data_IF_485576417104
#
_entry.id   IF_485576417104
#
_cell.length_a   1.000
_cell.length_b   1.000
_cell.length_c   1.000
_cell.angle_alpha   90.00
_cell.angle_beta   90.00
_cell.angle_gamma   90.00
#
_symmetry.space_group_name_H-M   'P 1'
#
loop_
_entity.id
_entity.type
_entity.pdbx_description
1 polymer ?
#
# COMPACT_ATOMS: atom_id res chain seq x y z
N UNK A 1 -22.05 18.49 21.21
CA UNK A 1 -21.48 18.48 20.28
C UNK A 1 -21.49 18.58 18.31
N UNK A 2 -20.57 19.63 18.11
CA UNK A 2 -21.47 20.21 16.75
C UNK A 2 -20.98 19.26 15.35
N UNK A 3 -22.38 18.80 14.89
CA UNK A 3 -22.66 18.15 14.48
C UNK A 3 -22.07 18.53 12.70
N UNK A 4 -21.54 19.68 12.39
CA UNK A 4 -20.94 20.14 11.30
C UNK A 4 -19.01 19.80 12.19
N UNK A 5 -18.87 19.87 12.72
CA UNK A 5 -17.39 19.18 13.24
C UNK A 5 -17.11 17.63 12.90
N UNK A 6 -18.45 17.30 13.06
CA UNK A 6 -18.19 15.49 12.48
C UNK A 6 -18.02 15.41 11.31
N UNK A 7 -19.12 16.15 10.44
CA UNK A 7 -19.25 16.03 8.90
C UNK A 7 -17.56 16.45 8.35
N UNK A 8 -16.92 17.31 8.94
CA UNK A 8 -15.90 17.87 8.35
C UNK A 8 -14.66 16.64 8.51
N UNK A 9 -14.50 15.53 9.84
CA UNK A 9 -13.75 14.69 9.71
C UNK A 9 -14.08 13.53 8.58
N UNK A 10 -12.73 12.89 8.11
CA UNK A 10 -12.30 12.12 6.80
C UNK A 10 -13.06 10.70 7.47
N UNK A 11 -13.14 10.78 8.51
CA UNK A 11 -13.94 9.15 9.27
C UNK A 11 -15.44 8.98 8.65
N UNK A 12 -15.65 10.46 9.21
CA UNK A 12 -17.42 10.41 9.18
C UNK A 12 -17.67 10.51 7.63
N UNK A 13 -17.11 11.11 6.87
CA UNK A 13 -17.23 10.74 5.44
C UNK A 13 -17.31 9.19 4.89
N UNK A 14 -16.01 8.44 5.06
CA UNK A 14 -15.47 7.01 4.99
C UNK A 14 -17.38 6.42 5.40
N UNK A 15 -17.57 6.49 6.43
CA UNK A 15 -18.46 5.61 7.37
C UNK A 15 -19.53 5.80 6.28
N UNK A 16 -20.18 7.35 6.30
CA UNK A 16 -20.95 7.15 5.72
C UNK A 16 -21.34 7.18 4.13
N UNK A 17 -19.96 7.23 3.31
CA UNK A 17 -19.63 6.38 2.02
C UNK A 17 -19.89 4.98 2.07
N UNK A 18 -19.33 4.09 2.77
CA UNK A 18 -19.58 2.87 3.58
C UNK A 18 -21.04 2.23 3.37
N UNK A 19 -21.95 2.81 4.06
CA UNK A 19 -23.48 2.37 4.30
C UNK A 19 -24.04 3.00 3.21
N UNK A 20 -23.69 4.25 2.61
CA UNK A 20 -24.57 4.38 1.17
C UNK A 20 -23.92 3.48 -0.21
N UNK A 21 -22.89 2.77 0.22
CA UNK A 21 -22.30 2.26 -1.04
C UNK A 21 -23.29 0.55 -0.63
N UNK A 22 -23.30 0.30 0.40
CA UNK A 22 -24.15 -0.94 1.11
C UNK A 22 -25.65 -0.92 0.95
N UNK A 23 -26.45 0.20 0.97
CA UNK A 23 -27.87 0.75 0.42
C UNK A 23 -28.39 0.38 -0.84
N UNK A 24 -26.77 1.26 -1.30
CA UNK A 24 -27.07 1.38 -3.19
C UNK A 24 -26.69 -0.17 -3.76
N UNK A 25 -26.01 -1.01 -3.26
CA UNK A 25 -25.68 -2.10 -3.61
C UNK A 25 -27.24 -3.23 -3.60
N UNK A 26 -27.89 -2.82 -2.61
CA UNK A 26 -29.28 -3.55 -2.50
C UNK A 26 -30.38 -3.34 -3.71
N UNK A 27 -30.17 -2.17 -3.96
CA UNK A 27 -31.53 -1.65 -5.49
C UNK A 27 -30.25 -1.33 -6.80
N UNK A 28 -29.66 -1.76 -6.48
CA UNK A 28 -28.58 -1.70 -8.01
C UNK A 28 -28.45 -2.61 -8.49
N UNK A 29 -28.61 -2.73 -10.20
CA UNK A 29 -29.25 -4.02 -10.95
C UNK A 29 -27.60 -4.46 -10.65
N UNK A 30 -27.32 -5.71 -11.78
CA UNK A 30 -26.16 -6.15 -11.74
C UNK A 30 -25.09 -5.34 -12.51
N UNK A 31 -25.78 -4.86 -13.88
CA UNK A 31 -24.74 -4.67 -14.89
C UNK A 31 -23.97 -3.14 -14.23
N UNK A 32 -24.77 -2.60 -13.32
CA UNK A 32 -24.23 -1.71 -12.27
C UNK A 32 -22.91 -1.75 -11.87
N UNK A 33 -23.35 -2.77 -11.29
CA UNK A 33 -21.66 -3.07 -10.15
C UNK A 33 -20.90 -4.24 -11.18
N UNK A 34 -21.02 -4.47 -12.07
CA UNK A 34 -19.94 -5.19 -12.96
C UNK A 34 -19.18 -3.65 -13.81
N UNK A 35 -19.62 -2.77 -14.05
CA UNK A 35 -19.02 -1.23 -14.17
C UNK A 35 -18.07 -1.09 -13.11
N UNK A 36 -18.49 -0.84 -11.82
CA UNK A 36 -17.50 -0.72 -11.24
C UNK A 36 -16.89 -1.36 -10.47
N UNK A 37 -16.94 -3.12 -10.67
CA UNK A 37 -15.91 -3.86 -10.75
C UNK A 37 -14.88 -3.56 -11.80
N UNK A 38 -15.41 -3.29 -13.10
CA UNK A 38 -14.16 -3.29 -14.16
C UNK A 38 -13.37 -1.81 -14.03
N UNK A 39 -13.81 -1.06 -13.13
CA UNK A 39 -12.99 0.48 -13.21
C UNK A 39 -12.20 0.16 -12.37
N UNK A 40 -12.72 -0.76 -10.57
CA UNK A 40 -11.55 -1.07 -9.71
C UNK A 40 -10.56 -1.95 -10.01
N UNK A 41 -11.12 -2.91 -11.63
CA UNK A 41 -9.80 -3.75 -11.99
C UNK A 41 -8.84 -3.00 -12.50
N UNK A 42 -9.44 -2.43 -13.08
CA UNK A 42 -8.75 -1.26 -14.23
C UNK A 42 -7.79 -0.76 -13.21
N UNK A 43 -7.99 -0.23 -12.10
CA UNK A 43 -7.44 1.10 -11.67
C UNK A 43 -6.52 0.24 -10.09
N UNK A 44 -6.89 -1.17 -10.09
CA UNK A 44 -6.09 -1.94 -9.30
C UNK A 44 -4.84 -2.25 -9.90
N UNK A 45 -4.93 -3.13 -11.34
CA UNK A 45 -3.99 -3.45 -12.16
C UNK A 45 -3.07 -2.39 -12.17
N UNK A 46 -3.62 -1.10 -12.43
CA UNK A 46 -3.12 0.42 -12.90
C UNK A 46 -1.80 0.48 -11.57
N UNK A 47 -2.30 0.36 -10.50
CA UNK A 47 -1.34 0.73 -9.11
C UNK A 47 -0.84 -0.58 -8.80
N UNK A 48 -1.21 -1.44 -9.14
CA UNK A 48 0.07 -2.83 -8.83
C UNK A 48 1.76 -2.77 -10.17
N UNK A 49 1.01 -2.11 -11.20
CA UNK A 49 2.35 -1.91 -12.04
C UNK A 49 2.78 -0.27 -11.39
N UNK A 50 2.32 0.30 -11.15
CA UNK A 50 2.64 1.70 -10.61
C UNK A 50 3.29 1.82 -9.04
N UNK A 51 3.14 1.06 -8.31
CA UNK A 51 3.81 1.05 -7.14
C UNK A 51 5.24 0.21 -6.69
N UNK A 52 5.53 -0.54 -7.60
CA UNK A 52 6.61 -0.91 -7.48
C UNK A 52 7.52 0.19 -8.47
N UNK A 53 7.02 0.70 -9.46
CA UNK A 53 7.97 2.02 -9.61
C UNK A 53 8.15 2.99 -9.19
N UNK A 54 7.44 3.36 -8.68
CA UNK A 54 6.82 4.40 -7.55
C UNK A 54 8.38 4.22 -6.12
N UNK A 55 8.07 2.93 -5.51
CA UNK A 55 8.84 2.94 -4.56
C UNK A 55 10.71 2.77 -5.19
N UNK A 56 10.78 2.31 -5.82
CA UNK A 56 11.82 2.73 -6.71
C UNK A 56 12.78 4.15 -7.19
N UNK A 57 11.49 4.69 -7.89
CA UNK A 57 11.63 5.96 -7.85
C UNK A 57 12.07 7.00 -6.27
N UNK A 58 10.99 6.99 -5.43
CA UNK A 58 11.32 7.69 -4.31
C UNK A 58 12.42 6.81 -3.41
N UNK A 59 12.61 5.70 -2.62
CA UNK A 59 13.91 5.02 -1.81
C UNK A 59 14.95 4.80 -2.47
N UNK A 60 15.35 4.70 -3.49
CA UNK A 60 16.57 4.72 -3.99
C UNK A 60 17.58 6.17 -3.42
N UNK A 61 16.60 7.18 -4.49
CA UNK A 61 17.68 8.74 -3.89
C UNK A 61 17.44 8.88 -2.41
N UNK A 62 16.42 8.66 -1.81
CA UNK A 62 16.52 8.64 -0.37
C UNK A 62 17.75 8.20 0.16
N UNK A 63 17.74 6.61 -0.26
CA UNK A 63 18.68 5.87 0.96
C UNK A 63 20.80 6.84 0.31
N UNK A 64 20.92 7.07 -0.78
CA UNK A 64 21.59 7.78 -1.67
C UNK A 64 21.85 8.89 -0.72
N UNK A 65 20.90 9.94 -0.31
CA UNK A 65 20.92 11.38 0.19
C UNK A 65 21.34 11.16 1.56
N UNK A 66 21.00 9.73 2.51
CA UNK A 66 22.14 9.83 3.65
C UNK A 66 23.53 9.73 3.75
N UNK A 67 24.36 9.55 2.43
CA UNK A 67 25.80 10.16 2.11
C UNK A 67 26.97 8.74 2.63
N UNK A 68 28.08 8.73 2.92
CA UNK A 68 29.10 8.17 3.19
C UNK A 68 28.39 7.53 4.91
N UNK A 69 28.41 6.28 4.98
CA UNK A 69 28.11 5.76 6.13
C UNK A 69 26.54 5.35 6.09
N UNK A 70 25.67 5.66 4.93
CA UNK A 70 24.40 5.04 4.99
C UNK A 70 24.23 3.77 5.51
N UNK A 71 25.16 2.61 4.98
CA UNK A 71 24.93 1.26 5.07
C UNK A 71 25.05 1.04 6.92
N UNK A 72 25.59 1.45 7.70
CA UNK A 72 25.75 1.41 8.82
C UNK A 72 24.13 1.96 9.83
N UNK A 73 23.80 2.82 9.32
CA UNK A 73 22.29 3.27 9.36
C UNK A 73 21.64 2.50 9.10
N UNK A 74 21.57 2.55 7.90
CA UNK A 74 20.31 1.28 7.02
C UNK A 74 20.57 -0.33 8.13
N UNK A 75 21.67 -0.88 8.49
CA UNK A 75 22.12 -1.98 8.97
C UNK A 75 21.17 -1.99 10.69
N UNK A 76 21.58 -0.83 11.75
CA UNK A 76 20.57 -0.46 12.63
C UNK A 76 19.36 -0.42 12.14
N UNK A 77 18.74 0.46 11.65
CA UNK A 77 17.49 0.58 11.24
C UNK A 77 16.79 -0.74 10.95
N UNK A 78 17.77 -1.32 9.78
CA UNK A 78 16.85 -2.65 9.49
C UNK A 78 17.01 -3.48 11.19
N UNK A 79 17.74 -3.84 11.91
CA UNK A 79 18.19 -4.87 12.93
C UNK A 79 16.67 -3.90 14.04
N UNK A 80 16.50 -3.19 14.26
CA UNK A 80 15.55 -1.96 15.13
C UNK A 80 14.06 -2.85 14.44
N UNK A 81 13.84 -2.83 13.17
CA UNK A 81 12.77 -3.50 12.43
C UNK A 81 12.34 -4.47 12.24
N UNK A 82 13.26 -5.69 12.39
CA UNK A 82 13.41 -6.83 12.07
C UNK A 82 13.13 -7.19 13.67
N UNK A 83 13.65 -6.58 14.73
CA UNK A 83 13.39 -7.04 16.52
C UNK A 83 11.87 -6.58 16.30
N UNK A 84 11.62 -5.22 16.28
CA UNK A 84 10.39 -4.73 16.80
C UNK A 84 9.14 -5.95 16.02
N UNK A 85 9.92 -6.20 14.76
CA UNK A 85 8.62 -7.09 13.98
C UNK A 85 8.44 -8.43 14.31
N UNK A 86 9.31 -9.28 15.05
CA UNK A 86 9.52 -10.11 15.96
C UNK A 86 8.57 -10.23 17.18
N UNK A 87 9.24 -9.32 17.92
CA UNK A 87 8.56 -8.75 18.84
C UNK A 87 6.87 -8.78 18.86
N UNK A 88 6.65 -7.98 17.98
CA UNK A 88 4.99 -7.74 17.61
C UNK A 88 4.56 -9.18 17.37
N UNK A 89 5.29 -10.26 16.66
CA UNK A 89 4.87 -11.11 15.78
C UNK A 89 4.53 -11.94 16.90
N UNK A 90 5.28 -12.19 17.87
CA UNK A 90 5.11 -13.42 19.39
C UNK A 90 4.13 -12.73 19.91
N UNK A 91 4.11 -11.72 20.12
CA UNK A 91 3.05 -10.92 21.36
C UNK A 91 1.84 -10.94 20.70
N UNK A 92 1.14 -10.70 19.04
CA UNK A 92 0.23 -11.13 18.46
C UNK A 92 -0.04 -12.45 18.40
N UNK A 93 1.12 -13.62 18.55
CA UNK A 93 0.97 -14.83 18.51
C UNK A 93 0.34 -15.64 19.88
N UNK A 94 0.60 -14.87 21.31
CA UNK A 94 0.40 -15.03 22.44
C UNK A 94 -0.96 -14.70 22.47
N UNK A 95 -1.41 -13.31 21.95
CA UNK A 95 -3.13 -12.91 22.40
C UNK A 95 -3.99 -13.61 21.50
N UNK A 96 -2.59 -14.00 20.40
CA UNK A 96 -3.99 -14.70 19.56
C UNK A 96 -4.18 -16.06 19.85
N UNK A 97 -3.40 -17.18 21.03
CA UNK A 97 -3.52 -18.33 21.61
C UNK A 97 -4.10 -18.26 22.75
N UNK A 98 -4.40 -17.58 23.39
CA UNK A 98 -4.98 -17.09 24.53
C UNK A 98 -6.29 -16.72 24.41
N UNK A 99 -6.94 -16.02 23.73
CA UNK A 99 -7.85 -14.99 23.23
C UNK A 99 -8.89 -15.91 21.87
N UNK A 100 -8.03 -16.55 20.90
CA UNK A 100 -8.95 -17.21 19.91
C UNK A 100 -10.10 -18.99 20.63
N UNK A 101 -9.52 -19.45 21.37
CA UNK A 101 -9.79 -20.91 22.51
C UNK A 101 -11.53 -20.07 23.01
N UNK A 102 -11.24 -18.61 23.25
CA UNK A 102 -12.69 -18.34 24.54
C UNK A 102 -13.55 -17.29 23.54
N UNK A 103 -12.82 -16.73 22.40
CA UNK A 103 -14.16 -16.42 21.23
C UNK A 103 -14.56 -16.86 20.16
N UNK A 104 -13.98 -18.09 19.95
CA UNK A 104 -14.19 -18.78 19.14
C UNK A 104 -14.85 -20.45 19.24
N UNK A 105 -14.95 -20.42 20.68
CA UNK A 105 -15.97 -21.65 21.04
C UNK A 105 -17.40 -21.36 21.15
N UNK A 106 -17.27 -22.25 19.90
CA UNK A 106 -19.04 -22.22 19.31
C UNK A 106 -19.39 -21.79 18.05
N UNK A 107 -18.64 -21.57 17.08
CA UNK A 107 -18.67 -20.55 16.26
C UNK A 107 -17.88 -21.59 15.11
N UNK A 108 -18.36 -21.77 13.94
CA UNK A 108 -18.30 -22.71 12.87
C UNK A 108 -17.63 -21.84 12.19
N UNK A 109 -15.95 -22.13 12.22
CA UNK A 109 -15.48 -21.30 11.26
C UNK A 109 -15.58 -21.62 9.75
N UNK A 110 -15.94 -20.51 9.07
CA UNK A 110 -16.18 -20.64 7.49
C UNK A 110 -14.51 -20.84 7.13
N UNK A 111 -14.42 -22.52 6.62
CA UNK A 111 -13.23 -22.72 6.37
C UNK A 111 -13.24 -22.57 4.67
N UNK A 112 -13.48 -22.21 3.69
CA UNK A 112 -13.99 -21.95 2.17
C UNK A 112 -13.73 -20.66 2.56
N UNK A 113 -12.85 -20.08 2.09
CA UNK A 113 -12.41 -18.68 2.07
C UNK A 113 -12.85 -18.69 0.40
N UNK A 114 -13.07 -19.20 -0.45
CA UNK A 114 -13.62 -19.93 -1.78
C UNK A 114 -15.43 -19.17 -2.18
N UNK A 115 -16.07 -19.68 -0.66
CA UNK A 115 -17.51 -18.45 -1.19
C UNK A 115 -17.62 -17.76 -1.10
N UNK A 116 -16.41 -16.96 -0.66
CA UNK A 116 -16.83 -14.95 -0.54
C UNK A 116 -16.60 -14.59 -2.23
N UNK A 117 -15.64 -15.30 -3.02
CA UNK A 117 -15.13 -15.00 -4.50
C UNK A 117 -16.38 -15.38 -4.95
N UNK A 118 -17.00 -16.49 -4.87
CA UNK A 118 -18.28 -16.76 -5.92
C UNK A 118 -19.63 -15.76 -6.11
N UNK A 119 -19.30 -14.79 -4.98
CA UNK A 119 -20.39 -13.63 -5.18
C UNK A 119 -19.68 -12.21 -5.45
N UNK A 120 -18.62 -12.30 -5.59
CA UNK A 120 -18.25 -11.36 -6.38
C UNK A 120 -18.05 -11.06 -7.68
N UNK A 121 -19.04 -9.96 -8.43
CA UNK A 121 -19.22 -9.47 -9.59
C UNK A 121 -18.47 -9.46 -10.67
N UNK A 122 -18.13 -10.15 -11.85
CA UNK A 122 -16.95 -10.19 -12.71
C UNK A 122 -16.74 -9.12 -13.41
N UNK A 123 -15.70 -8.06 -13.52
CA UNK A 123 -15.77 -7.22 -14.49
C UNK A 123 -16.07 -7.70 -16.00
N UNK A 124 -16.33 -6.71 -16.75
CA UNK A 124 -16.71 -6.93 -18.24
C UNK A 124 -15.85 -7.20 -18.80
N UNK A 125 -14.57 -6.64 -18.41
CA UNK A 125 -13.10 -6.67 -19.00
C UNK A 125 -12.23 -6.94 -18.19
N UNK A 126 -10.87 -7.07 -18.43
CA UNK A 126 -9.68 -7.05 -17.52
C UNK A 126 -8.22 -6.77 -18.03
N UNK A 127 -7.56 -5.83 -18.17
CA UNK A 127 -6.39 -5.24 -18.89
C UNK A 127 -5.79 -5.54 -17.20
N UNK A 128 -4.66 -6.52 -18.15
CA UNK A 128 -3.76 -6.93 -17.12
C UNK A 128 -2.54 -6.18 -17.87
N UNK A 129 -1.79 -5.72 -16.66
CA UNK A 129 -0.67 -4.96 -16.19
C UNK A 129 0.26 -5.47 -15.37
N UNK A 130 1.09 -5.64 -16.10
CA UNK A 130 2.49 -6.99 -15.35
C UNK A 130 3.25 -5.90 -14.77
N UNK A 131 3.26 -5.55 -13.83
CA UNK A 131 4.55 -5.06 -13.41
C UNK A 131 5.71 -5.37 -13.89
N UNK A 132 6.49 -4.26 -13.71
CA UNK A 132 7.90 -3.83 -14.50
C UNK A 132 8.88 -5.40 -13.29
N UNK A 133 8.44 -5.05 -12.30
CA UNK A 133 8.90 -5.96 -11.24
C UNK A 133 8.46 -6.11 -10.23
N UNK A 134 8.41 -6.89 -9.46
CA UNK A 134 7.81 -7.01 -8.55
C UNK A 134 8.01 -6.10 -6.77
N UNK A 135 6.93 -6.05 -5.70
CA UNK A 135 7.32 -4.95 -4.64
C UNK A 135 8.89 -5.33 -3.83
N UNK A 136 8.92 -6.71 -3.66
CA UNK A 136 10.06 -6.86 -3.19
C UNK A 136 11.18 -6.79 -3.95
N UNK A 137 11.21 -6.79 -4.88
CA UNK A 137 12.37 -6.78 -6.16
C UNK A 137 12.74 -5.03 -6.40
N UNK A 138 11.58 -4.02 -6.28
CA UNK A 138 11.97 -2.87 -6.49
C UNK A 138 12.49 -2.72 -5.22
N UNK A 139 12.06 -2.95 -3.57
CA UNK A 139 13.08 -2.58 -2.83
C UNK A 139 14.53 -2.90 -2.43
N UNK A 140 14.90 -4.07 -2.83
CA UNK A 140 15.78 -4.74 -2.63
C UNK A 140 17.14 -4.16 -3.96
N UNK A 141 16.15 -3.58 -5.37
CA UNK A 141 16.94 -2.76 -5.94
C UNK A 141 17.12 -0.99 -5.38
N UNK A 142 16.34 -0.80 -5.41
CA UNK A 142 16.42 0.12 -4.29
C UNK A 142 17.63 0.19 -3.43
N UNK A 143 17.44 -0.54 -2.43
CA UNK A 143 18.45 -0.86 -1.69
C UNK A 143 19.32 -0.76 -1.96
N UNK A 144 20.02 -1.71 -2.90
CA UNK A 144 21.22 -1.87 -3.51
C UNK A 144 21.61 -0.82 -4.69
N UNK A 145 20.80 -0.08 -5.41
CA UNK A 145 21.50 1.04 -6.33
C UNK A 145 21.62 2.39 -5.15
N UNK A 146 20.75 2.56 -4.23
CA UNK A 146 20.50 3.81 -2.97
C UNK A 146 21.86 3.36 -2.65
N UNK A 147 22.69 2.57 -2.04
CA UNK A 147 24.19 2.44 -1.41
C UNK A 147 25.14 2.74 -2.53
N UNK A 148 24.64 1.79 -3.61
CA UNK A 148 25.99 1.64 -4.72
C UNK A 148 25.83 3.41 -5.19
N UNK A 149 25.03 4.18 -5.45
CA UNK A 149 25.29 5.82 -5.58
C UNK A 149 25.55 6.45 -4.00
N UNK A 150 25.86 6.00 -2.94
CA UNK A 150 27.09 6.57 -2.16
C UNK A 150 28.42 6.50 -1.84
N UNK A 151 28.76 5.41 -3.22
CA UNK A 151 30.07 4.65 -3.06
C UNK A 151 30.35 5.92 -4.17
N UNK A 152 29.72 5.84 -4.87
CA UNK A 152 30.12 6.80 -6.74
C UNK A 152 30.25 8.11 -6.52
N UNK A 153 31.73 9.01 -7.15
CA UNK A 153 31.97 9.65 -7.12
C UNK A 153 31.05 10.92 -7.83
N UNK A 154 30.46 10.40 -8.71
CA UNK A 154 29.55 10.92 -9.55
C UNK A 154 28.55 10.87 -9.42
N UNK A 155 27.79 12.68 -9.37
CA UNK A 155 26.06 13.12 -8.33
C UNK A 155 25.22 12.67 -10.02
N UNK A 156 25.71 12.33 -11.10
CA UNK A 156 24.80 12.30 -12.36
C UNK A 156 23.51 11.14 -12.08
N UNK A 157 23.24 10.11 -11.50
CA UNK A 157 23.15 9.34 -11.33
C UNK A 157 21.80 9.45 -10.24
N UNK A 158 22.73 10.09 -8.92
CA UNK A 158 21.74 11.17 -8.14
C UNK A 158 20.95 11.67 -8.41
N UNK A 159 21.40 12.61 -9.27
CA UNK A 159 20.24 13.79 -9.75
C UNK A 159 19.45 13.51 -10.65
N UNK A 160 19.33 12.16 -11.43
CA UNK A 160 18.28 11.71 -11.82
C UNK A 160 17.65 11.47 -11.53
N UNK A 161 17.79 10.41 -10.35
CA UNK A 161 17.02 9.29 -9.57
C UNK A 161 16.32 10.79 -8.76
N UNK A 162 16.92 11.50 -8.02
CA UNK A 162 16.14 12.98 -7.48
C UNK A 162 14.84 13.30 -8.18
N UNK A 163 15.33 13.89 -9.67
CA UNK A 163 14.05 14.57 -10.24
C UNK A 163 13.48 13.31 -10.44
N UNK A 164 13.53 12.39 -10.80
CA UNK A 164 12.47 11.27 -11.08
C UNK A 164 11.41 11.42 -9.75
N UNK A 165 12.00 11.29 -8.65
CA UNK A 165 11.43 11.37 -7.18
C UNK A 165 10.56 12.34 -7.87
N UNK A 166 11.10 13.79 -7.48
CA UNK A 166 10.16 14.70 -7.79
C UNK A 166 8.49 14.57 -8.64
N UNK A 167 9.40 14.71 -9.89
CA UNK A 167 8.20 13.93 -10.42
C UNK A 167 7.08 13.23 -10.24
N UNK A 168 7.23 11.55 -9.35
CA UNK A 168 6.07 10.99 -9.32
C UNK A 168 5.77 11.72 -7.82
N UNK A 169 6.62 12.61 -7.31
CA UNK A 169 5.71 13.18 -6.02
C UNK A 169 4.88 14.09 -6.36
N UNK A 170 4.98 14.80 -7.69
CA UNK A 170 4.08 15.77 -8.03
C UNK A 170 2.75 15.84 -8.80
N UNK A 171 2.84 14.03 -9.39
CA UNK A 171 1.87 13.00 -9.70
C UNK A 171 1.04 12.34 -8.55
N UNK A 172 1.62 12.63 -7.60
CA UNK A 172 0.83 11.30 -6.61
C UNK A 172 0.56 12.59 -5.56
N UNK A 173 1.18 13.86 -5.26
CA UNK A 173 0.35 15.11 -4.49
C UNK A 173 -0.41 16.11 -5.30
N UNK A 174 -1.05 15.90 -5.91
CA UNK A 174 -1.96 17.14 -6.19
C UNK A 174 -1.72 18.48 -5.03
N UNK A 175 -0.91 19.05 -5.19
CA UNK A 175 -0.83 20.23 -4.26
C UNK A 175 -1.43 20.70 -3.65
N UNK A 176 -0.80 20.56 -2.41
CA UNK A 176 -0.48 22.17 -1.49
C UNK A 176 0.21 23.07 -2.08
N UNK A 177 -0.77 24.59 -2.60
CA UNK A 177 -0.17 25.53 -3.12
C UNK A 177 0.70 26.12 -2.07
N UNK A 178 2.00 25.85 -2.46
CA UNK A 178 3.16 26.46 -1.39
C UNK A 178 2.79 27.71 -1.44
N UNK A 179 2.78 29.11 -0.39
CA UNK A 179 2.79 29.77 0.11
C UNK A 179 4.43 29.96 0.32
#
# INVERSE_FOLDING_TARGET
MNLKKLSESLLFRIIVAIVLGVVVSQFAPEWFGRVFATFNGLFSNFLNFFIPVLIFALIAPSIAGLGRGAGKWLGVTAGIAYGSTTIAGLLAYVLAHWLYPTMLSGQNLVTNVSDIDEGALSPYFEVEMAPPFEVMTALLLSFCIGVAMTTVKSDTLYAVTKELAVSYTHLTLPTTPYV
#
